data_IF_968723108599
#
_entry.id   IF_968723108599
#
_cell.length_a   1.000
_cell.length_b   1.000
_cell.length_c   1.000
_cell.angle_alpha   90.00
_cell.angle_beta   90.00
_cell.angle_gamma   90.00
#
_symmetry.space_group_name_H-M   'P 1'
#
loop_
_entity.id
_entity.type
_entity.pdbx_description
1 polymer ?
#
# COMPACT_ATOMS: atom_id res chain seq x y z
N UNK A 1 14.54 -2.43 -5.31
CA UNK A 1 15.01 -2.46 -4.12
C UNK A 1 15.22 -4.19 -3.34
N UNK A 2 15.84 -4.56 -2.68
CA UNK A 2 16.57 -6.26 -2.25
C UNK A 2 15.13 -6.68 -1.41
N UNK A 3 14.82 -7.84 -2.18
CA UNK A 3 13.60 -8.35 -1.28
C UNK A 3 12.90 -8.09 0.30
N UNK A 4 13.81 -8.62 0.81
CA UNK A 4 14.50 -8.75 2.63
C UNK A 4 13.61 -7.20 3.15
N UNK A 5 14.24 -5.70 2.43
CA UNK A 5 14.06 -4.78 2.76
C UNK A 5 12.77 -4.35 2.73
N UNK A 6 11.84 -4.90 1.29
CA UNK A 6 10.23 -5.28 1.16
C UNK A 6 9.65 -5.51 2.20
N UNK A 7 9.98 -6.53 2.81
CA UNK A 7 9.54 -7.43 3.91
C UNK A 7 9.65 -6.41 5.11
N UNK A 8 11.00 -6.36 5.52
CA UNK A 8 10.71 -4.97 6.37
C UNK A 8 9.82 -4.25 7.06
N UNK A 9 9.79 -3.20 5.44
CA UNK A 9 9.00 -2.17 5.23
C UNK A 9 7.40 -2.72 5.23
N UNK A 10 6.95 -3.79 4.79
CA UNK A 10 5.56 -3.73 4.79
C UNK A 10 5.48 -4.84 6.40
N UNK A 11 6.39 -4.98 7.15
CA UNK A 11 5.97 -5.07 8.26
C UNK A 11 5.93 -4.00 9.14
N UNK A 12 6.65 -3.10 8.99
CA UNK A 12 6.27 -1.81 9.69
C UNK A 12 4.98 -1.09 9.70
N UNK A 13 4.61 -1.10 7.90
CA UNK A 13 2.92 -1.08 7.95
C UNK A 13 2.30 -1.50 8.33
N UNK A 14 2.12 -2.62 8.52
CA UNK A 14 1.14 -3.42 8.90
C UNK A 14 1.28 -3.44 10.44
N UNK A 15 2.18 -3.32 11.32
CA UNK A 15 2.31 -2.93 12.54
C UNK A 15 1.87 -1.71 13.13
N UNK A 16 2.42 -1.04 12.58
CA UNK A 16 1.83 0.59 12.45
C UNK A 16 0.34 0.93 12.82
N UNK A 17 -0.39 0.28 11.18
CA UNK A 17 -1.71 0.36 11.22
C UNK A 17 -2.65 -0.76 12.15
N UNK A 18 -2.29 -2.03 12.52
CA UNK A 18 -2.45 -2.48 13.54
C UNK A 18 -3.34 -2.12 14.65
N UNK A 19 -2.43 -0.53 15.11
CA UNK A 19 -2.56 -0.11 16.29
C UNK A 19 -3.90 0.73 16.13
N UNK A 20 -3.95 1.34 14.87
CA UNK A 20 -5.07 2.34 14.51
C UNK A 20 -6.57 1.52 14.65
N UNK A 21 -7.88 2.13 15.22
CA UNK A 21 -8.96 1.85 15.15
C UNK A 21 -9.66 2.19 13.77
N UNK A 22 -9.07 3.25 13.29
CA UNK A 22 -9.59 3.90 12.03
C UNK A 22 -8.60 4.95 11.00
N UNK A 23 -8.76 4.81 10.04
CA UNK A 23 -7.66 5.72 8.59
C UNK A 23 -8.67 5.73 7.86
N UNK A 24 -8.44 6.78 7.16
CA UNK A 24 -8.99 7.14 5.65
C UNK A 24 -7.45 7.18 5.29
N UNK A 25 -7.50 6.14 4.13
CA UNK A 25 -6.41 6.82 3.09
C UNK A 25 -6.79 7.34 1.61
N UNK A 26 -5.50 7.70 0.46
CA UNK A 26 -6.00 8.31 -0.78
C UNK A 26 -4.67 8.60 -1.43
N UNK A 27 -4.44 8.84 -2.66
CA UNK A 27 -2.98 8.96 -3.20
C UNK A 27 -2.62 10.27 -3.15
N UNK A 28 -1.68 10.42 -2.13
CA UNK A 28 -1.15 12.10 -2.14
C UNK A 28 -0.52 12.33 -3.13
N UNK A 29 -0.08 11.45 -3.90
CA UNK A 29 0.73 11.97 -5.42
C UNK A 29 0.37 10.54 -5.95
N UNK A 30 0.68 10.66 -7.53
CA UNK A 30 0.62 9.68 -8.40
C UNK A 30 1.33 10.15 -9.93
N UNK A 31 2.38 9.54 -9.95
CA UNK A 31 3.12 9.77 -11.36
C UNK A 31 4.16 8.68 -12.05
N UNK A 32 5.13 9.00 -12.85
CA UNK A 32 5.91 7.85 -13.38
C UNK A 32 7.36 7.74 -12.34
N UNK A 33 7.30 8.26 -11.33
CA UNK A 33 8.57 7.86 -10.66
C UNK A 33 7.93 7.85 -9.44
N UNK A 34 7.01 8.05 -9.17
CA UNK A 34 6.52 7.68 -7.89
C UNK A 34 4.98 7.56 -7.18
N UNK A 35 4.93 6.65 -6.55
CA UNK A 35 3.17 6.55 -5.98
C UNK A 35 3.41 6.72 -4.19
N UNK A 36 2.62 7.66 -3.88
CA UNK A 36 2.56 7.91 -2.45
C UNK A 36 1.15 7.52 -2.19
N UNK A 37 0.56 6.93 -0.98
CA UNK A 37 -0.22 6.91 -0.62
C UNK A 37 -0.13 7.15 1.13
N UNK A 38 -1.14 8.21 1.23
CA UNK A 38 -1.36 8.79 2.30
C UNK A 38 -2.22 8.67 3.60
N UNK A 39 -2.27 8.11 4.95
CA UNK A 39 -3.04 8.04 5.50
C UNK A 39 -3.42 9.03 6.61
N UNK A 40 -4.30 9.13 6.71
CA UNK A 40 -4.64 10.51 7.75
C UNK A 40 -5.64 9.99 8.75
N UNK A 41 -6.26 10.60 10.01
CA UNK A 41 -7.16 10.73 10.73
C UNK A 41 -8.32 10.65 10.19
N UNK A 42 -8.84 11.81 9.31
CA UNK A 42 -10.20 11.95 8.51
C UNK A 42 -9.48 12.78 7.38
N UNK A 43 -10.10 12.66 6.38
CA UNK A 43 -9.93 13.53 4.95
C UNK A 43 -10.05 15.15 5.44
N UNK A 44 -10.74 15.18 6.91
CA UNK A 44 -10.79 16.61 7.05
C UNK A 44 -9.72 17.40 7.64
N UNK A 45 -8.39 16.60 8.03
CA UNK A 45 -7.48 17.01 8.38
C UNK A 45 -5.96 16.70 7.12
N UNK A 46 -5.56 17.99 7.17
CA UNK A 46 -4.44 18.31 6.18
C UNK A 46 -3.42 17.60 6.32
N UNK A 47 -3.26 16.59 7.88
CA UNK A 47 -1.59 16.52 8.03
C UNK A 47 -1.57 14.71 7.72
N UNK A 48 -0.52 14.04 7.38
CA UNK A 48 -0.61 12.90 7.34
C UNK A 48 -0.33 12.07 8.10
N UNK A 49 -0.60 11.07 8.77
CA UNK A 49 -0.51 10.13 10.40
C UNK A 49 1.08 9.43 9.47
N UNK A 50 1.01 8.93 8.26
CA UNK A 50 1.62 7.43 7.44
C UNK A 50 1.85 8.08 6.17
N UNK A 51 2.83 7.79 5.24
CA UNK A 51 3.18 7.79 3.81
C UNK A 51 3.63 6.56 3.68
N UNK A 52 3.24 6.25 2.45
CA UNK A 52 3.96 4.91 1.88
C UNK A 52 4.48 4.93 0.25
N UNK A 53 5.38 4.98 -0.01
CA UNK A 53 5.80 5.41 -1.11
C UNK A 53 6.22 3.89 -2.24
N UNK A 54 5.96 3.75 -3.53
CA UNK A 54 6.16 2.77 -4.47
C UNK A 54 6.75 3.61 -5.35
N UNK A 55 8.15 3.50 -5.82
CA UNK A 55 9.44 4.35 -5.93
C UNK A 55 9.37 3.31 -7.47
N UNK A 56 9.31 4.23 -8.63
CA UNK A 56 9.39 3.65 -10.15
C UNK A 56 8.04 2.64 -10.15
N UNK A 57 7.01 3.25 -10.42
CA UNK A 57 5.64 2.40 -10.39
C UNK A 57 5.46 1.82 -11.63
N UNK A 58 5.08 0.72 -11.98
CA UNK A 58 4.84 0.35 -13.48
C UNK A 58 3.05 0.13 -13.50
N UNK A 59 2.75 -0.21 -12.50
CA UNK A 59 0.81 -0.50 -12.91
C UNK A 59 0.32 -0.31 -11.65
N UNK A 60 -1.12 0.01 -11.55
CA UNK A 60 -1.65 0.61 -10.42
C UNK A 60 -3.39 0.52 -10.49
N UNK A 61 -3.90 -0.42 -9.77
CA UNK A 61 -5.04 -0.48 -9.88
C UNK A 61 -5.87 -0.01 -8.68
N UNK A 62 -6.50 1.28 -8.48
CA UNK A 62 -6.78 1.59 -7.49
C UNK A 62 -8.51 1.88 -7.29
N UNK A 63 -8.41 2.48 -6.11
CA UNK A 63 -9.99 3.15 -5.25
C UNK A 63 -9.79 4.54 -5.47
N UNK A 64 -10.05 6.00 -5.38
CA UNK A 64 -9.82 6.98 -5.20
C UNK A 64 -9.31 7.38 -3.65
N UNK A 65 -10.04 6.95 -2.44
CA UNK A 65 -9.77 7.05 -1.60
C UNK A 65 -11.07 5.36 -0.92
N UNK A 66 -10.52 5.57 0.65
CA UNK A 66 -10.49 4.06 1.16
C UNK A 66 -10.42 4.65 2.81
N UNK A 67 -11.17 3.08 3.23
CA UNK A 67 -10.54 3.52 4.84
C UNK A 67 -10.04 1.71 5.43
N UNK A 68 -9.38 1.98 6.29
CA UNK A 68 -8.40 0.88 7.20
C UNK A 68 -9.36 -0.33 7.43
N UNK A 69 -9.06 -1.37 6.93
CA UNK A 69 -9.50 -2.73 6.98
C UNK A 69 -8.28 -3.33 8.10
N UNK A 70 -8.47 -3.34 9.33
CA UNK A 70 -7.82 -4.22 10.59
C UNK A 70 -7.98 -5.50 11.00
N UNK A 71 -9.35 -6.15 10.54
CA UNK A 71 -8.85 -7.43 10.07
C UNK A 71 -8.26 -8.11 10.00
N UNK A 72 -7.49 -7.71 8.74
CA UNK A 72 -6.52 -8.69 7.97
C UNK A 72 -5.30 -7.65 7.90
N UNK A 73 -4.02 -8.12 7.37
CA UNK A 73 -2.94 -6.91 6.93
C UNK A 73 -3.35 -5.87 5.94
N UNK A 74 -3.07 -4.62 6.19
CA UNK A 74 -3.34 -3.75 5.20
C UNK A 74 -2.84 -3.93 3.87
N UNK A 75 -1.30 -4.23 3.93
CA UNK A 75 -0.44 -4.58 2.86
C UNK A 75 0.15 -5.80 2.34
N UNK A 76 0.07 -7.01 1.65
CA UNK A 76 1.19 -7.60 1.23
C UNK A 76 1.80 -8.02 0.32
N UNK A 77 3.15 -8.32 -0.17
CA UNK A 77 3.39 -8.77 -1.33
C UNK A 77 2.64 -10.28 -1.50
N UNK A 78 2.58 -9.48 -3.23
CA UNK A 78 1.88 -11.05 -3.87
C UNK A 78 3.21 -11.88 -4.35
N UNK A 79 2.69 -13.68 -4.06
CA UNK A 79 3.77 -14.54 -4.30
C UNK A 79 3.03 -15.73 -4.38
N UNK A 80 4.00 -16.50 -5.60
CA UNK A 80 3.16 -17.95 -5.62
C UNK A 80 2.47 -17.90 -7.16
N UNK A 81 1.09 -18.63 -7.03
CA UNK A 81 0.25 -18.73 -8.22
C UNK A 81 -0.22 -17.52 -8.79
N UNK A 82 -1.03 -17.09 -7.43
CA UNK A 82 -1.40 -15.66 -7.38
C UNK A 82 -0.25 -14.80 -8.48
N UNK A 83 0.90 -14.49 -7.93
CA UNK A 83 1.78 -13.76 -8.60
C UNK A 83 1.47 -14.00 -10.16
N UNK A 84 1.32 -15.06 -10.23
CA UNK A 84 1.76 -15.23 -11.88
C UNK A 84 0.43 -14.52 -12.79
N UNK A 85 -0.53 -15.30 -12.00
CA UNK A 85 -2.29 -14.39 -12.72
C UNK A 85 -2.31 -12.61 -12.60
N UNK A 86 -1.76 -12.23 -11.69
CA UNK A 86 -1.67 -10.79 -11.84
C UNK A 86 -0.55 -10.37 -13.32
N UNK A 87 0.62 -10.93 -12.88
CA UNK A 87 1.64 -10.90 -14.25
C UNK A 87 1.33 -10.92 -15.31
N UNK A 88 0.66 -12.06 -15.54
CA UNK A 88 -0.01 -12.64 -16.88
C UNK A 88 -1.56 -11.38 -17.66
N UNK A 89 -1.94 -11.21 -16.64
CA UNK A 89 -3.68 -10.42 -16.58
C UNK A 89 -3.07 -8.75 -16.87
N UNK A 90 -1.69 -8.54 -16.56
CA UNK A 90 -1.97 -6.79 -16.51
C UNK A 90 -0.30 -6.55 -17.13
N UNK A 91 0.03 -7.43 -17.61
CA UNK A 91 1.33 -7.86 -18.44
C UNK A 91 2.36 -6.97 -17.62
N UNK A 92 2.91 -7.31 -16.19
CA UNK A 92 3.59 -6.70 -15.54
C UNK A 92 5.03 -7.14 -15.73
N UNK A 93 5.89 -6.33 -15.94
CA UNK A 93 7.51 -6.25 -16.48
C UNK A 93 8.39 -6.78 -14.98
N UNK A 94 9.15 -7.98 -15.09
CA UNK A 94 10.23 -8.75 -14.73
C UNK A 94 10.85 -7.55 -13.54
N UNK A 95 11.46 -7.95 -12.54
CA UNK A 95 11.71 -6.86 -11.79
C UNK A 95 10.83 -5.62 -10.15
N UNK A 96 9.75 -6.41 -10.93
CA UNK A 96 8.86 -5.17 -10.50
C UNK A 96 8.09 -6.05 -8.84
N UNK A 97 7.62 -5.59 -8.08
CA UNK A 97 7.10 -6.33 -6.92
C UNK A 97 5.68 -6.04 -6.94
N UNK A 98 4.62 -6.70 -6.37
CA UNK A 98 3.23 -7.08 -6.82
C UNK A 98 2.83 -6.69 -5.53
N UNK A 99 2.13 -5.71 -4.70
CA UNK A 99 1.40 -5.07 -3.56
C UNK A 99 -0.25 -5.36 -4.07
N UNK A 100 -0.88 -6.18 -2.85
CA UNK A 100 -2.34 -5.75 -2.93
C UNK A 100 -2.42 -5.14 -1.32
N UNK A 101 -3.43 -4.27 -1.39
CA UNK A 101 -3.97 -3.23 -0.42
C UNK A 101 -5.55 -3.64 0.15
N UNK A 102 -5.91 -3.35 1.34
CA UNK A 102 -6.96 -4.30 1.62
C UNK A 102 -7.39 -3.05 1.68
N UNK A 103 -8.96 -3.16 2.06
CA UNK A 103 -9.82 -1.86 2.32
C UNK A 103 -11.08 -2.17 2.97
N UNK A 104 -11.79 -1.71 3.87
CA UNK A 104 -12.85 -1.62 4.45
C UNK A 104 -14.31 -1.91 3.54
N UNK A 105 -15.02 -3.01 3.99
CA UNK A 105 -15.88 -3.00 3.35
C UNK A 105 -15.93 -4.04 1.57
N UNK A 106 -14.35 -4.53 1.08
CA UNK A 106 -14.18 -5.27 0.17
C UNK A 106 -13.76 -6.26 1.01
N UNK A 107 -14.09 -8.01 0.29
CA UNK A 107 -13.67 -9.26 0.92
C UNK A 107 -12.29 -9.59 0.02
N UNK A 108 -11.52 -9.17 -0.97
CA UNK A 108 -10.74 -8.85 -1.42
C UNK A 108 -10.20 -7.61 -2.17
N UNK A 109 -8.73 -7.70 -1.48
CA UNK A 109 -7.84 -6.43 -1.79
C UNK A 109 -8.13 -5.69 -3.13
N UNK A 110 -8.75 -4.88 -3.14
CA UNK A 110 -9.20 -4.12 -4.22
C UNK A 110 -8.24 -3.32 -5.08
N UNK A 111 -7.13 -2.97 -4.28
CA UNK A 111 -6.22 -2.23 -4.85
C UNK A 111 -5.19 -3.29 -5.37
N UNK A 112 -4.01 -2.67 -6.54
CA UNK A 112 -3.15 -3.42 -6.95
C UNK A 112 -1.95 -2.24 -7.36
N UNK A 113 -0.48 -2.78 -6.58
CA UNK A 113 0.46 -1.89 -7.21
C UNK A 113 1.45 -2.61 -7.33
N UNK A 114 1.88 -2.45 -8.80
CA UNK A 114 3.18 -2.91 -9.56
C UNK A 114 4.95 -1.70 -8.97
N UNK A 115 5.93 -2.07 -8.32
CA UNK A 115 6.71 -0.91 -8.63
C UNK A 115 7.87 -1.64 -8.06
N UNK A 116 8.97 -1.11 -8.14
CA UNK A 116 10.34 -1.74 -7.77
C UNK A 116 10.90 -1.34 -6.62
N UNK A 117 10.05 -0.79 -5.72
CA UNK A 117 10.57 -0.12 -4.31
C UNK A 117 9.38 -0.06 -3.76
N UNK A 118 9.24 -0.24 -2.38
CA UNK A 118 8.61 0.39 -1.16
C UNK A 118 9.31 0.86 -0.10
N UNK A 119 8.36 2.32 0.43
CA UNK A 119 9.16 2.88 1.85
C UNK A 119 8.46 3.42 2.54
N UNK A 120 8.13 3.29 4.09
CA UNK A 120 7.22 3.72 4.75
C UNK A 120 7.84 5.40 5.28
N UNK A 121 7.12 6.03 5.41
CA UNK A 121 7.40 7.03 6.53
C UNK A 121 6.57 7.54 7.41
N UNK A 122 6.46 6.81 8.49
CA UNK A 122 5.43 7.23 10.19
C UNK A 122 5.80 8.36 10.20
N UNK A 123 4.69 9.29 10.52
CA UNK A 123 4.77 10.87 11.03
C UNK A 123 4.07 11.21 12.20
N UNK A 124 3.11 10.69 12.50
CA UNK A 124 2.54 10.29 14.05
C UNK A 124 2.88 9.35 13.95
N UNK A 125 3.64 8.72 15.46
CA UNK A 125 4.11 7.65 16.24
C UNK A 125 2.74 7.02 16.87
N UNK A 126 1.51 8.46 17.00
CA UNK A 126 0.38 7.61 18.45
C UNK A 126 -0.85 8.08 17.55
N UNK A 127 -1.21 7.14 16.70
CA UNK A 127 -2.28 6.99 15.33
C UNK A 127 -3.33 6.49 16.48
N UNK A 128 -4.35 7.05 16.19
CA UNK A 128 -6.13 6.87 16.75
C UNK A 128 -6.55 5.67 16.69
#
# INVERSE_FOLDING_TARGET
>A
MKKNKIINELDKINEYLKKCIWMDFEFAQMNASNVIVGGRKDVSYDEWAINIYFGNPFYVTTLFSWQLDNSNPFIKLVEGDEMWDIINKYQIEEGNYIFKINAEDYESAPIIIASKSLKVKIINENPF
#
